data_IF_982424765723
#
_entry.id   IF_982424765723
#
_cell.length_a   1.000
_cell.length_b   1.000
_cell.length_c   1.000
_cell.angle_alpha   90.00
_cell.angle_beta   90.00
_cell.angle_gamma   90.00
#
_symmetry.space_group_name_H-M   'P 1'
#
loop_
_entity.id
_entity.type
_entity.pdbx_description
1 polymer ?
#
# COMPACT_ATOMS: atom_id res chain seq x y z
N UNK A 1 -1.44 -12.86 -7.61
CA UNK A 1 -2.90 -12.00 -7.10
C UNK A 1 -3.48 -12.41 -5.86
N UNK A 2 -3.08 -13.80 -5.41
CA UNK A 2 -3.86 -13.96 -3.51
C UNK A 2 -2.87 -13.02 -2.45
N UNK A 3 -1.68 -12.89 -2.77
CA UNK A 3 -0.66 -11.68 -1.80
C UNK A 3 -1.27 -10.50 -2.04
N UNK A 4 -1.36 -9.79 -3.38
CA UNK A 4 -1.82 -8.06 -3.59
C UNK A 4 -3.31 -8.23 -2.87
N UNK A 5 -4.52 -9.35 -3.04
CA UNK A 5 -5.76 -9.19 -2.34
C UNK A 5 -5.59 -9.23 -0.82
N UNK A 6 -4.67 -10.29 -0.06
CA UNK A 6 -4.66 -10.13 1.15
C UNK A 6 -3.42 -8.74 1.92
N UNK A 7 -2.45 -8.70 0.90
CA UNK A 7 -2.16 -6.59 1.43
C UNK A 7 -3.61 -5.96 1.39
N UNK A 8 -4.28 -5.73 0.37
CA UNK A 8 -5.00 -4.81 0.28
C UNK A 8 -6.29 -4.94 1.02
N UNK A 9 -6.98 -6.48 1.18
CA UNK A 9 -7.83 -6.84 2.67
C UNK A 9 -7.35 -6.19 4.05
N UNK A 10 -6.02 -6.71 4.10
CA UNK A 10 -5.36 -5.99 5.15
C UNK A 10 -5.31 -5.50 5.61
N UNK A 11 -4.84 -4.51 4.82
CA UNK A 11 -4.66 -2.52 4.85
C UNK A 11 -5.79 -1.85 5.01
N UNK A 12 -7.02 -2.18 4.25
CA UNK A 12 -8.30 -1.82 4.45
C UNK A 12 -9.48 -2.05 5.86
N UNK A 13 -9.00 -3.39 6.28
CA UNK A 13 -9.16 -3.74 7.49
C UNK A 13 -8.69 -2.65 8.91
N UNK A 14 -7.12 -2.62 8.73
CA UNK A 14 -6.40 -2.02 9.48
C UNK A 14 -7.20 -0.28 9.58
N UNK A 15 -7.11 0.45 8.54
CA UNK A 15 -7.67 1.42 8.26
C UNK A 15 -9.30 1.71 8.76
N UNK A 16 -10.42 0.50 8.48
CA UNK A 16 -11.45 0.59 8.92
C UNK A 16 -12.00 0.33 10.46
N UNK A 17 -10.76 0.04 11.23
CA UNK A 17 -10.68 -0.55 12.45
C UNK A 17 -10.46 1.06 13.18
N UNK A 18 -9.59 1.96 12.61
CA UNK A 18 -8.90 2.80 12.97
C UNK A 18 -10.24 3.80 12.94
N UNK A 19 -10.50 4.26 11.80
CA UNK A 19 -11.77 5.35 11.76
C UNK A 19 -13.19 4.51 12.38
N UNK A 20 -13.44 2.95 12.19
CA UNK A 20 -14.84 2.55 13.14
C UNK A 20 -14.54 3.04 14.80
N UNK A 21 -12.97 2.97 15.22
CA UNK A 21 -12.59 3.06 16.69
C UNK A 21 -12.88 4.60 17.13
N UNK A 22 -12.95 5.80 16.04
CA UNK A 22 -12.87 7.42 16.14
C UNK A 22 -14.72 7.43 16.26
N UNK A 23 -15.68 6.52 15.10
CA UNK A 23 -17.30 6.81 15.36
C UNK A 23 -17.37 6.27 16.80
N UNK A 24 -17.20 4.86 17.40
CA UNK A 24 -17.68 4.35 18.08
C UNK A 24 -17.40 4.93 19.72
N UNK A 25 -15.99 5.38 19.75
CA UNK A 25 -15.67 6.08 20.76
C UNK A 25 -16.31 8.04 21.13
N UNK A 26 -16.24 8.41 20.11
CA UNK A 26 -16.90 9.87 20.04
C UNK A 26 -15.27 10.58 20.39
N UNK A 27 -14.16 9.73 20.05
CA UNK A 27 -13.12 10.31 20.12
C UNK A 27 -12.00 10.98 18.98
N UNK A 28 -11.58 11.91 18.96
CA UNK A 28 -10.48 12.56 17.49
C UNK A 28 -9.80 11.13 17.30
N UNK A 29 -9.13 10.18 18.41
CA UNK A 29 -8.24 9.46 18.26
C UNK A 29 -8.83 7.52 17.98
N UNK A 30 -8.33 7.22 16.78
CA UNK A 30 -8.25 6.27 16.74
C UNK A 30 -7.33 4.90 16.69
N UNK A 31 -6.56 3.98 16.22
CA UNK A 31 -5.63 3.27 16.66
C UNK A 31 -4.15 4.20 17.07
N UNK A 32 -4.00 3.86 18.71
CA UNK A 32 -2.92 3.75 18.95
C UNK A 32 -1.69 3.87 18.05
N UNK A 33 -0.65 4.78 17.77
CA UNK A 33 0.31 4.98 16.81
C UNK A 33 0.98 3.40 16.82
N UNK A 34 1.36 3.15 18.15
CA UNK A 34 2.14 1.63 18.32
C UNK A 34 1.41 0.20 17.40
N UNK A 35 0.11 0.09 17.85
CA UNK A 35 -0.98 -0.49 17.73
C UNK A 35 -1.12 -0.76 16.22
N UNK A 36 -1.20 0.46 15.28
CA UNK A 36 -1.40 0.64 13.66
C UNK A 36 -0.14 0.24 13.50
N UNK A 37 1.28 0.56 13.99
CA UNK A 37 2.15 -0.06 13.96
C UNK A 37 2.67 -1.77 13.59
N UNK A 38 2.06 -1.94 14.53
CA UNK A 38 2.04 -3.60 14.90
C UNK A 38 1.28 -4.34 13.78
N UNK A 39 0.26 -3.74 13.02
CA UNK A 39 -0.41 -4.70 12.79
C UNK A 39 0.01 -4.53 11.35
N UNK A 40 0.56 -3.19 11.13
CA UNK A 40 1.47 -3.11 9.94
C UNK A 40 2.45 -3.91 9.62
N UNK A 41 3.46 -3.80 10.67
CA UNK A 41 4.05 -5.16 10.72
C UNK A 41 4.47 -6.36 10.95
N UNK A 42 3.04 -7.47 11.38
CA UNK A 42 2.49 -8.32 10.87
C UNK A 42 2.28 -8.83 9.81
N UNK A 43 1.32 -7.45 8.98
CA UNK A 43 0.98 -7.82 7.52
C UNK A 43 2.39 -7.88 6.56
N UNK A 44 3.43 -7.26 6.85
CA UNK A 44 4.35 -6.79 6.26
C UNK A 44 5.50 -8.53 6.39
N UNK A 45 5.75 -8.74 7.67
CA UNK A 45 6.38 -10.47 7.56
C UNK A 45 5.37 -11.36 7.44
N UNK A 46 4.49 -11.21 7.45
CA UNK A 46 3.53 -12.12 6.78
C UNK A 46 3.75 -12.53 5.12
N UNK A 47 3.17 -11.16 4.63
CA UNK A 47 4.01 -11.34 3.01
C UNK A 47 5.65 -11.50 2.95
N UNK A 48 6.02 -11.28 3.57
CA UNK A 48 7.42 -11.73 3.69
C UNK A 48 7.69 -13.49 3.19
N UNK A 49 7.18 -13.80 4.55
CA UNK A 49 7.10 -15.37 4.81
C UNK A 49 6.47 -16.05 3.75
N UNK A 50 5.48 -15.58 3.04
CA UNK A 50 4.28 -15.79 1.77
C UNK A 50 5.18 -15.92 1.24
N UNK A 51 5.98 -14.74 0.17
CA UNK A 51 7.11 -14.85 -0.67
C UNK A 51 7.94 -15.79 -0.67
N UNK A 52 9.01 -16.09 0.55
CA UNK A 52 9.60 -17.31 1.10
C UNK A 52 9.48 -18.22 0.65
N UNK A 53 8.47 -19.26 0.97
CA UNK A 53 7.81 -20.29 1.59
C UNK A 53 6.77 -20.93 -0.22
N UNK A 54 6.39 -19.71 -0.55
CA UNK A 54 5.04 -20.24 -1.38
C UNK A 54 5.32 -19.46 -2.87
N UNK A 55 6.16 -18.81 -3.18
CA UNK A 55 6.73 -18.20 -4.72
C UNK A 55 8.09 -18.81 -5.04
N UNK A 56 7.83 -19.97 -5.84
CA UNK A 56 9.02 -20.25 -6.52
C UNK A 56 9.66 -19.12 -7.53
N UNK A 57 10.74 -19.43 -6.90
CA UNK A 57 12.00 -18.29 -7.72
C UNK A 57 12.12 -16.79 -7.18
N UNK A 58 11.24 -16.98 -5.65
CA UNK A 58 11.62 -15.82 -5.18
C UNK A 58 13.25 -15.43 -4.39
N UNK A 59 13.67 -14.17 -4.80
CA UNK A 59 14.75 -14.43 -4.36
C UNK A 59 14.60 -12.88 -3.62
N UNK A 60 16.13 -12.68 -2.75
CA UNK A 60 15.84 -11.70 -2.18
C UNK A 60 17.29 -10.17 -2.45
N UNK A 61 17.41 -10.87 -4.16
CA UNK A 61 18.33 -9.87 -4.79
C UNK A 61 17.07 -8.63 -5.04
N UNK A 62 18.16 -7.21 -4.85
CA UNK A 62 17.63 -6.41 -5.18
C UNK A 62 18.68 -5.67 -6.24
N UNK A 63 18.07 -5.28 -7.69
CA UNK A 63 19.21 -4.66 -8.36
C UNK A 63 18.86 -3.56 -8.69
N UNK A 64 20.02 -2.41 -8.01
CA UNK A 64 19.72 -0.98 -7.89
C UNK A 64 20.11 -0.45 -9.97
N UNK A 65 18.87 -0.16 -10.40
CA UNK A 65 18.89 0.04 -11.85
C UNK A 65 19.94 1.41 -12.70
N UNK A 66 20.25 2.21 -11.71
CA UNK A 66 21.37 3.01 -12.13
C UNK A 66 22.95 2.19 -12.20
N UNK A 67 23.34 1.87 -11.00
CA UNK A 67 24.39 0.70 -11.03
C UNK A 67 24.52 -0.77 -11.73
N UNK A 68 23.31 -0.94 -12.20
CA UNK A 68 22.95 -2.76 -12.27
C UNK A 68 24.24 -3.10 -11.39
N UNK A 69 23.87 -3.24 -9.91
CA UNK A 69 24.43 -4.31 -9.09
C UNK A 69 23.29 -4.69 -8.56
N UNK A 70 23.38 -5.91 -8.02
CA UNK A 70 22.19 -6.76 -7.34
C UNK A 70 22.77 -6.72 -5.98
N UNK A 71 22.10 -6.33 -5.09
CA UNK A 71 22.74 -6.82 -3.57
C UNK A 71 21.50 -8.02 -2.81
N UNK A 72 22.25 -9.29 -2.72
CA UNK A 72 21.51 -9.94 -1.74
C UNK A 72 20.94 -9.44 -0.41
N UNK A 73 20.07 -8.93 -0.18
CA UNK A 73 19.36 -8.54 1.22
C UNK A 73 19.52 -9.65 1.91
N UNK A 74 19.25 -10.85 1.92
CA UNK A 74 18.82 -12.09 2.89
C UNK A 74 17.47 -11.68 3.55
N UNK A 75 17.81 -11.80 4.85
CA UNK A 75 17.02 -11.79 5.92
C UNK A 75 16.74 -10.44 6.33
N UNK A 76 17.08 -9.32 5.57
CA UNK A 76 17.33 -7.47 5.56
C UNK A 76 15.91 -7.91 4.65
N UNK A 77 15.65 -8.33 3.93
CA UNK A 77 14.74 -7.92 2.70
C UNK A 77 13.37 -7.84 3.39
N UNK A 78 12.97 -8.77 4.51
CA UNK A 78 11.63 -8.55 5.56
C UNK A 78 11.73 -7.53 6.28
N UNK A 79 12.99 -6.65 6.69
CA UNK A 79 13.02 -5.09 6.75
C UNK A 79 13.02 -4.54 5.66
N UNK A 80 13.09 -4.20 4.51
CA UNK A 80 13.19 -3.75 3.57
C UNK A 80 11.50 -3.83 3.14
N UNK A 81 10.68 -4.46 2.85
CA UNK A 81 9.30 -5.50 3.22
C UNK A 81 9.03 -4.06 4.17
N UNK A 82 9.10 -4.14 5.16
CA UNK A 82 8.27 -3.60 6.25
C UNK A 82 8.47 -2.35 6.27
N UNK A 83 9.50 -1.61 6.05
CA UNK A 83 9.96 -0.09 5.78
C UNK A 83 8.75 0.52 4.72
N UNK A 84 8.71 -0.44 3.58
CA UNK A 84 8.17 0.00 2.41
C UNK A 84 6.43 0.28 2.76
N UNK A 85 6.32 -1.29 3.57
CA UNK A 85 4.77 -1.11 3.97
C UNK A 85 4.53 -0.12 4.74
N UNK A 86 5.25 0.21 5.83
CA UNK A 86 5.03 1.44 6.66
C UNK A 86 4.96 2.88 6.31
N UNK A 87 6.24 3.04 5.27
CA UNK A 87 6.40 3.87 4.81
C UNK A 87 5.33 5.03 4.14
N UNK A 88 5.20 4.04 2.81
CA UNK A 88 4.04 4.05 2.34
C UNK A 88 2.46 4.43 2.60
N UNK A 89 1.93 3.49 3.51
CA UNK A 89 0.90 3.17 4.13
C UNK A 89 0.81 4.64 4.95
N UNK A 90 1.46 5.54 5.29
CA UNK A 90 1.50 6.67 6.70
C UNK A 90 1.97 7.51 5.93
N UNK A 91 2.99 7.68 5.19
CA UNK A 91 2.77 8.56 3.71
C UNK A 91 1.54 9.29 3.26
N UNK A 92 0.87 8.03 2.63
CA UNK A 92 -0.62 8.40 2.20
C UNK A 92 -1.32 9.08 3.47
N UNK A 93 -1.47 8.57 4.24
CA UNK A 93 -2.49 8.86 5.33
C UNK A 93 -1.43 10.82 5.65
N UNK A 94 -0.73 10.87 5.86
CA UNK A 94 0.04 12.07 6.11
C UNK A 94 -0.32 13.47 5.17
N UNK A 95 -0.28 12.61 3.92
CA UNK A 95 -0.99 13.63 2.48
C UNK A 95 -2.32 13.57 2.38
N UNK A 96 -2.86 13.21 3.32
CA UNK A 96 -4.64 13.21 3.50
C UNK A 96 -4.75 14.80 4.12
N UNK A 97 -4.53 15.58 4.28
CA UNK A 97 -4.29 16.74 4.81
C UNK A 97 -5.11 17.61 4.01
N UNK A 98 -5.18 17.59 2.76
CA UNK A 98 -6.01 18.43 1.97
C UNK A 98 -6.86 17.93 0.82
N UNK A 99 -8.16 18.57 0.97
CA UNK A 99 -9.24 18.22 0.13
C UNK A 99 -8.46 17.50 -1.52
N UNK A 100 -8.35 16.22 -2.12
CA UNK A 100 -8.04 15.43 -3.25
C UNK A 100 -6.48 15.42 -3.33
N UNK A 101 -5.59 15.84 -2.12
CA UNK A 101 -4.50 15.49 -2.45
C UNK A 101 -3.87 13.89 -2.34
N UNK A 102 -4.37 13.09 -1.07
CA UNK A 102 -3.59 11.50 -0.87
C UNK A 102 -4.26 10.93 -2.14
N UNK A 103 -5.85 11.16 -2.78
CA UNK A 103 -6.52 10.91 -3.85
C UNK A 103 -5.66 11.23 -5.03
N UNK A 104 -5.33 12.09 -5.71
CA UNK A 104 -4.44 12.76 -6.58
C UNK A 104 -3.24 12.18 -6.62
N UNK A 105 -2.36 12.49 -5.46
CA UNK A 105 -1.09 11.75 -5.56
C UNK A 105 -0.88 9.74 -5.68
N UNK A 106 -1.64 9.29 -5.19
CA UNK A 106 -2.00 7.78 -5.30
C UNK A 106 -2.23 7.69 -6.98
N UNK A 107 -3.12 8.18 -7.58
CA UNK A 107 -2.93 7.77 -8.64
C UNK A 107 -1.76 8.13 -9.30
N UNK A 108 -1.33 9.47 -9.45
CA UNK A 108 -0.20 9.68 -10.13
C UNK A 108 0.90 8.47 -10.05
N UNK A 109 1.56 8.17 -8.48
CA UNK A 109 2.04 7.42 -8.24
C UNK A 109 1.86 5.91 -8.90
N UNK A 110 0.80 5.51 -8.69
CA UNK A 110 0.16 3.90 -8.95
C UNK A 110 0.48 4.55 -10.92
N UNK A 111 0.06 5.20 -11.63
CA UNK A 111 -0.06 5.54 -12.84
C UNK A 111 1.51 4.82 -13.36
N UNK A 112 2.22 4.71 -13.14
CA UNK A 112 4.17 4.24 -13.74
C UNK A 112 3.99 2.57 -13.66
N UNK A 113 3.17 2.08 -12.48
CA UNK A 113 3.34 0.56 -12.45
C UNK A 113 2.61 -0.01 -13.52
N UNK A 114 1.34 0.83 -13.60
CA UNK A 114 0.03 -0.01 -14.95
C UNK A 114 1.09 0.25 -16.21
N UNK A 115 1.60 1.12 -16.84
CA UNK A 115 2.25 1.10 -17.89
C UNK A 115 3.51 0.16 -17.81
N UNK A 116 4.20 -0.11 -16.55
CA UNK A 116 5.83 -1.10 -16.71
C UNK A 116 4.77 -2.39 -16.63
N UNK A 117 4.21 -2.51 -15.72
CA UNK A 117 3.32 -4.28 -15.40
C UNK A 117 2.78 -4.75 -17.10
N UNK A 118 2.44 -3.34 -18.07
CA UNK A 118 1.91 -3.98 -19.24
C UNK A 118 3.14 -4.45 -20.12
N UNK A 119 4.05 -3.43 -20.06
CA UNK A 119 5.36 -3.50 -20.86
C UNK A 119 6.16 -4.69 -20.69
N UNK A 120 5.80 -5.31 -19.33
CA UNK A 120 6.50 -6.95 -19.12
C UNK A 120 5.62 -8.44 -18.90
N UNK A 121 4.08 -7.69 -19.54
CA UNK A 121 2.96 -8.56 -19.54
C UNK A 121 2.23 -8.95 -18.53
N UNK A 122 2.82 -8.65 -17.60
CA UNK A 122 1.80 -9.04 -16.16
C UNK A 122 0.62 -8.36 -16.62
N UNK A 123 -0.37 -9.00 -16.85
CA UNK A 123 -1.84 -8.66 -16.71
C UNK A 123 -2.31 -8.48 -15.34
N UNK A 124 -1.85 -9.45 -14.65
CA UNK A 124 -2.56 -9.69 -13.41
C UNK A 124 -2.30 -8.14 -12.61
N UNK A 125 -0.91 -7.32 -12.42
CA UNK A 125 -0.65 -6.46 -11.66
C UNK A 125 -1.02 -5.37 -12.29
N UNK A 126 -1.16 -4.88 -13.93
CA UNK A 126 -2.27 -4.30 -14.63
C UNK A 126 -3.45 -4.13 -14.60
N UNK A 127 -4.14 -5.31 -14.28
CA UNK A 127 -5.47 -4.95 -13.62
C UNK A 127 -5.69 -4.27 -12.30
N UNK A 128 -4.83 -4.91 -11.21
CA UNK A 128 -4.95 -4.71 -9.86
C UNK A 128 -5.12 -3.19 -9.94
N UNK A 129 -3.76 -2.64 -10.43
CA UNK A 129 -3.48 -1.24 -10.36
C UNK A 129 -4.31 -0.52 -11.08
N UNK A 130 -4.97 -0.63 -12.58
CA UNK A 130 -6.35 0.03 -12.94
C UNK A 130 -7.39 -0.16 -12.41
N UNK A 131 -7.92 -0.91 -11.73
CA UNK A 131 -8.60 -1.29 -10.85
C UNK A 131 -8.64 -0.14 -9.68
N UNK A 132 -7.22 -0.01 -9.01
CA UNK A 132 -7.74 1.07 -7.89
C UNK A 132 -7.42 2.12 -8.13
N UNK A 133 -6.93 2.64 -9.91
CA UNK A 133 -6.84 4.09 -10.27
C UNK A 133 -8.71 4.25 -10.35
N UNK A 134 -9.06 3.08 -11.11
CA UNK A 134 -10.60 3.45 -11.07
C UNK A 134 -11.83 3.73 -9.89
N UNK A 135 -11.22 2.94 -8.79
CA UNK A 135 -12.01 3.57 -7.66
C UNK A 135 -11.27 4.77 -7.31
N UNK A 136 -10.37 5.26 -7.02
CA UNK A 136 -9.72 6.56 -6.77
C UNK A 136 -10.03 8.03 -7.53
N UNK A 137 -10.42 7.27 -8.98
CA UNK A 137 -11.31 8.47 -9.81
C UNK A 137 -12.75 8.86 -9.69
N UNK A 138 -13.40 7.36 -8.83
CA UNK A 138 -14.97 7.83 -8.52
C UNK A 138 -14.60 8.20 -7.53
N UNK A 139 -13.67 8.26 -6.41
CA UNK A 139 -13.64 8.58 -5.16
C UNK A 139 -13.21 10.38 -5.17
N UNK A 140 -12.26 10.21 -6.14
CA UNK A 140 -12.08 11.59 -6.31
C UNK A 140 -13.07 12.99 -6.26
N UNK A 141 -14.35 12.37 -6.94
CA UNK A 141 -15.29 13.06 -7.91
C UNK A 141 -16.20 13.48 -6.44
N UNK A 142 -15.85 13.23 -4.84
CA UNK A 142 -16.78 13.06 -4.05
C UNK A 142 -15.35 13.96 -2.92
N UNK A 143 -14.20 13.57 -3.25
CA UNK A 143 -12.87 14.34 -2.24
C UNK A 143 -12.27 15.41 -3.19
N UNK A 144 -13.08 15.88 -4.00
CA UNK A 144 -12.56 16.90 -5.38
C UNK A 144 -13.12 18.59 -4.25
N UNK A 145 -11.88 19.62 -3.81
CA UNK A 145 -12.55 20.70 -3.35
C UNK A 145 -13.79 21.66 -3.64
N UNK A 146 -14.90 21.66 -2.87
CA UNK A 146 -14.72 21.20 -1.28
C UNK A 146 -15.13 20.02 -0.97
N UNK A 147 -14.18 18.76 -0.31
CA UNK A 147 -14.22 17.68 -0.20
C UNK A 147 -15.64 17.69 0.69
N UNK A 148 -16.42 16.59 0.20
CA UNK A 148 -17.65 15.81 0.51
C UNK A 148 -17.58 14.82 1.54
N UNK A 149 -16.65 14.08 0.93
CA UNK A 149 -16.14 12.99 2.10
C UNK A 149 -14.67 12.88 1.57
N UNK A 150 -14.14 12.40 3.37
CA UNK A 150 -12.66 12.54 3.03
C UNK A 150 -12.12 11.07 3.31
N UNK A 151 -11.14 10.28 2.97
CA UNK A 151 -10.38 9.84 2.84
C UNK A 151 -9.90 8.72 4.91
#
# INVERSE_FOLDING_TARGET
>A
MFLITIVLVGYSLIGFIDDALIILKHQNEGLKAWQKFLMQAILAVGCYLYLENFVPGFTTEVTIPIVKVNIDFGWFYAVLVFIMFTGESNGVNLSDGLDGLATGLSMVAIAPFIIYAIMIKDYTIASYATAMVGALLGFMYFNYHPARIFM
#
